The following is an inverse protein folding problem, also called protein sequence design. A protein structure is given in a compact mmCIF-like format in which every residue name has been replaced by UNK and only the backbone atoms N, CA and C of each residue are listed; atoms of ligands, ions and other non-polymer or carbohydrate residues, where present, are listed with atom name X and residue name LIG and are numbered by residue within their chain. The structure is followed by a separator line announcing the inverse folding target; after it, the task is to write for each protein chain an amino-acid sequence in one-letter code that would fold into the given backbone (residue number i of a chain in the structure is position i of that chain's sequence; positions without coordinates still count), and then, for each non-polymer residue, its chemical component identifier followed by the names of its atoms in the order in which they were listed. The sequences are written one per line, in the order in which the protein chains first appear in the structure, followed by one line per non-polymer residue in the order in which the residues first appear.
data_IF_825886691623
#
_entry.id   IF_825886691623
#
_cell.length_a   1.000
_cell.length_b   1.000
_cell.length_c   1.000
_cell.angle_alpha   90.00
_cell.angle_beta   90.00
_cell.angle_gamma   90.00
#
_symmetry.space_group_name_H-M   'P 1'
#
loop_
_entity.id
_entity.type
_entity.pdbx_description
1 polymer ?
#
# COMPACT_ATOMS: atom_id res chain seq x y z
N UNK A 1 -25.13 9.55 -19.10
CA UNK A 1 -24.73 8.19 -18.98
C UNK A 1 -23.77 8.20 -17.85
N UNK A 2 -24.27 7.63 -16.78
CA UNK A 2 -22.96 7.67 -15.83
C UNK A 2 -22.08 6.43 -16.19
N UNK A 3 -20.75 6.83 -16.20
CA UNK A 3 -19.78 5.66 -17.09
C UNK A 3 -19.37 5.44 -15.53
N UNK A 4 -19.45 3.68 -15.43
CA UNK A 4 -18.93 3.27 -13.85
C UNK A 4 -17.48 2.82 -14.52
N UNK A 5 -16.55 3.93 -13.56
CA UNK A 5 -15.28 3.54 -13.22
C UNK A 5 -14.51 2.34 -12.17
N UNK A 6 -13.83 1.27 -13.45
CA UNK A 6 -13.18 0.13 -13.02
C UNK A 6 -12.13 0.54 -12.36
N UNK A 7 -11.65 0.37 -11.30
CA UNK A 7 -9.99 0.59 -10.54
C UNK A 7 -9.32 -0.74 -10.61
N UNK A 8 -8.53 -0.56 -11.34
CA UNK A 8 -7.79 -1.78 -11.81
C UNK A 8 -6.60 -2.34 -10.70
N UNK A 9 -6.26 -1.60 -9.92
CA UNK A 9 -5.55 -1.77 -8.58
C UNK A 9 -6.42 -2.30 -7.72
N UNK A 10 -7.60 -1.97 -7.35
CA UNK A 10 -8.75 -2.32 -6.64
C UNK A 10 -9.92 -2.84 -7.64
N UNK A 11 -10.11 -4.06 -8.13
CA UNK A 11 -11.54 -4.41 -8.80
C UNK A 11 -12.49 -4.52 -7.98
N UNK A 12 -12.15 -5.03 -6.90
CA UNK A 12 -13.42 -5.32 -5.68
C UNK A 12 -13.46 -4.01 -4.67
N UNK A 13 -12.83 -2.88 -5.11
CA UNK A 13 -13.36 -2.23 -4.11
C UNK A 13 -12.93 -2.31 -2.39
N UNK A 14 -11.80 -3.06 -2.06
CA UNK A 14 -11.34 -3.03 -0.52
C UNK A 14 -10.95 -2.01 0.03
N UNK A 15 -10.52 -0.88 -0.66
CA UNK A 15 -10.98 0.83 0.14
C UNK A 15 -12.10 0.85 0.51
N UNK A 16 -13.11 0.70 0.00
CA UNK A 16 -14.43 0.66 0.53
C UNK A 16 -15.38 0.10 1.43
N UNK A 17 -14.49 -1.33 1.52
CA UNK A 17 -14.82 -2.05 2.85
C UNK A 17 -13.96 -1.72 4.24
N UNK A 18 -13.22 -0.98 3.95
CA UNK A 18 -12.36 -0.80 5.23
C UNK A 18 -12.78 0.62 6.16
N UNK A 19 -12.90 -0.03 7.44
CA UNK A 19 -13.66 1.22 8.10
C UNK A 19 -12.12 2.56 8.38
N UNK A 20 -12.24 3.65 8.96
CA UNK A 20 -11.40 4.71 9.01
C UNK A 20 -10.29 4.50 9.34
N UNK A 21 -10.59 3.83 10.86
CA UNK A 21 -9.31 3.41 11.69
C UNK A 21 -8.49 2.30 10.85
N UNK A 22 -8.71 1.45 10.21
CA UNK A 22 -8.35 0.05 9.50
C UNK A 22 -7.30 1.06 8.07
N UNK A 23 -8.15 1.94 7.26
CA UNK A 23 -7.40 3.04 6.55
C UNK A 23 -5.93 3.53 6.83
N UNK A 24 -6.53 4.32 8.31
CA UNK A 24 -5.25 4.31 9.16
C UNK A 24 -3.84 3.58 9.40
N UNK A 25 -4.30 2.82 10.03
CA UNK A 25 -3.54 1.95 10.42
C UNK A 25 -2.68 1.62 9.16
N UNK A 26 -3.63 0.96 7.53
CA UNK A 26 -2.99 0.67 6.58
C UNK A 26 -1.99 1.67 5.94
N UNK A 27 -2.68 2.79 6.12
CA UNK A 27 -1.66 4.32 5.17
C UNK A 27 -0.28 4.45 6.34
N UNK A 28 -0.47 4.03 7.64
CA UNK A 28 1.15 4.51 8.74
C UNK A 28 1.58 3.56 8.60
N UNK A 29 1.14 2.02 8.24
CA UNK A 29 2.21 1.00 7.55
C UNK A 29 2.85 0.70 6.26
N UNK A 30 2.28 1.43 5.61
CA UNK A 30 3.04 1.77 4.43
C UNK A 30 3.45 3.09 4.40
N UNK A 31 3.65 3.94 4.75
CA UNK A 31 4.72 4.75 5.00
C UNK A 31 5.51 4.28 6.06
N UNK A 32 5.51 3.86 6.87
CA UNK A 32 6.87 3.10 7.61
C UNK A 32 7.43 2.38 6.29
N UNK A 33 6.51 0.95 6.06
CA UNK A 33 6.90 0.28 4.66
C UNK A 33 7.98 1.26 4.21
N UNK A 34 7.94 1.94 2.99
CA UNK A 34 8.71 3.09 2.30
C UNK A 34 9.80 3.51 2.83
N UNK A 35 9.74 4.40 4.05
CA UNK A 35 10.51 4.94 4.50
C UNK A 35 12.15 4.17 5.48
N UNK A 36 11.17 3.17 5.72
CA UNK A 36 12.61 2.24 6.76
C UNK A 36 12.65 1.01 5.84
N UNK A 37 12.15 0.15 5.58
CA UNK A 37 11.81 -0.93 5.18
C UNK A 37 12.92 -0.95 3.55
N UNK A 38 12.42 -0.48 2.66
CA UNK A 38 12.16 -0.10 1.55
C UNK A 38 14.06 0.02 1.12
N UNK A 39 14.42 1.36 1.80
CA UNK A 39 15.98 0.98 1.75
C UNK A 39 16.78 0.08 2.44
N UNK A 40 16.77 -0.10 3.73
CA UNK A 40 17.07 -1.79 3.99
C UNK A 40 17.51 -2.53 2.98
N UNK A 41 15.76 -2.83 2.64
CA UNK A 41 15.95 -4.31 1.51
C UNK A 41 17.17 -4.06 0.27
N UNK A 42 16.98 -3.28 -0.31
CA UNK A 42 18.09 -2.50 -1.42
C UNK A 42 19.23 -2.82 -0.75
N UNK A 43 19.27 -2.16 0.41
CA UNK A 43 21.45 -2.18 1.39
C UNK A 43 21.53 -3.63 1.62
N UNK A 44 20.52 -4.49 1.96
CA UNK A 44 20.42 -5.81 2.27
C UNK A 44 20.62 -6.54 0.92
N UNK A 45 20.25 -6.55 -0.10
CA UNK A 45 20.43 -6.73 -1.66
C UNK A 45 21.89 -6.78 -1.97
N UNK A 46 22.52 -5.63 -1.97
CA UNK A 46 23.70 -5.25 -2.33
C UNK A 46 24.98 -5.43 -1.33
N UNK A 47 24.79 -6.00 -0.60
CA UNK A 47 25.78 -6.35 0.36
C UNK A 47 25.51 -8.15 1.38
N UNK A 48 24.89 -8.89 0.41
CA UNK A 48 24.70 -9.89 0.64
C UNK A 48 25.16 -10.87 -0.76
N UNK A 49 26.67 -10.86 -0.29
CA UNK A 49 27.92 -11.48 -0.66
C UNK A 49 28.99 -12.21 0.45
#
# INVERSE_FOLDING_TARGET
MSTYHFQWDDPFLLEDQLSEEERMIRDTARDYAQDRLQSRVIDAYRDEN
#
